data_IF_464941318884
#
_entry.id   IF_464941318884
#
_cell.length_a   1.000
_cell.length_b   1.000
_cell.length_c   1.000
_cell.angle_alpha   90.00
_cell.angle_beta   90.00
_cell.angle_gamma   90.00
#
_symmetry.space_group_name_H-M   'P 1'
#
loop_
_entity.id
_entity.type
_entity.pdbx_description
1 polymer ?
#
# COMPACT_ATOMS: atom_id res chain seq x y z
N UNK A 1 8.78 -19.37 12.68
CA UNK A 1 9.67 -19.72 11.84
C UNK A 1 11.14 -20.05 12.44
N UNK A 2 11.55 -20.77 12.27
CA UNK A 2 12.90 -21.22 13.13
C UNK A 2 14.33 -22.23 12.22
N UNK A 3 15.31 -21.45 12.61
CA UNK A 3 16.37 -22.38 12.15
C UNK A 3 17.47 -22.17 13.06
N UNK A 4 18.25 -23.13 12.65
CA UNK A 4 19.33 -23.84 13.35
C UNK A 4 20.32 -24.27 12.75
N UNK A 5 21.91 -23.63 12.83
CA UNK A 5 22.91 -24.09 12.14
C UNK A 5 24.63 -24.06 12.88
N UNK A 6 25.07 -24.75 12.80
CA UNK A 6 26.68 -24.82 13.63
C UNK A 6 27.54 -25.57 12.63
N UNK A 7 28.35 -24.45 12.52
CA UNK A 7 29.94 -24.74 11.70
C UNK A 7 30.81 -24.89 12.61
N UNK A 8 31.73 -25.29 12.48
CA UNK A 8 33.42 -25.44 13.06
C UNK A 8 34.32 -24.12 12.84
N UNK A 9 34.82 -24.00 13.86
CA UNK A 9 35.65 -22.30 13.30
C UNK A 9 36.96 -22.49 12.49
N UNK A 10 37.65 -23.59 12.84
CA UNK A 10 38.65 -24.31 11.70
C UNK A 10 38.67 -24.44 10.17
N UNK A 11 37.28 -25.00 10.01
CA UNK A 11 36.63 -25.02 8.92
C UNK A 11 36.30 -23.51 8.36
N UNK A 12 36.08 -22.53 8.26
CA UNK A 12 35.94 -21.08 8.11
C UNK A 12 37.37 -20.70 7.68
N UNK A 13 38.38 -20.96 8.61
CA UNK A 13 39.82 -20.89 8.91
C UNK A 13 40.33 -20.98 7.85
N UNK A 14 40.21 -21.87 7.21
CA UNK A 14 40.93 -23.41 5.93
C UNK A 14 39.94 -22.74 4.81
N UNK A 15 38.40 -22.12 4.64
CA UNK A 15 38.32 -21.96 3.57
C UNK A 15 38.67 -20.42 3.54
N UNK A 16 38.89 -19.84 4.37
CA UNK A 16 39.64 -18.07 4.02
C UNK A 16 41.31 -17.81 3.99
N UNK A 17 42.26 -18.93 4.23
CA UNK A 17 43.17 -19.67 3.96
C UNK A 17 43.48 -19.73 2.49
N UNK A 18 42.25 -20.75 2.18
CA UNK A 18 42.29 -21.61 0.67
C UNK A 18 41.61 -20.74 -0.15
N UNK A 19 40.54 -19.72 0.11
CA UNK A 19 40.09 -19.04 -0.86
C UNK A 19 40.15 -17.19 -0.17
N UNK A 20 41.23 -16.35 -0.81
CA UNK A 20 40.90 -14.92 -0.51
C UNK A 20 39.94 -14.04 -0.69
N UNK A 21 38.84 -14.49 -1.69
CA UNK A 21 37.79 -13.84 -2.15
C UNK A 21 36.30 -14.43 -1.46
N UNK A 22 36.84 -15.37 -0.36
CA UNK A 22 35.42 -15.96 0.44
C UNK A 22 35.19 -14.80 1.58
N UNK A 23 35.99 -13.78 2.02
CA UNK A 23 35.39 -12.92 2.85
C UNK A 23 34.55 -12.10 2.08
N UNK A 24 34.74 -11.69 0.75
CA UNK A 24 34.09 -10.61 -0.10
C UNK A 24 33.05 -11.20 -1.11
N UNK A 25 32.94 -12.48 -1.04
CA UNK A 25 31.86 -13.00 -1.42
C UNK A 25 30.54 -13.32 -0.66
N UNK A 26 31.04 -13.60 0.46
CA UNK A 26 29.77 -14.44 1.97
C UNK A 26 29.27 -13.12 2.78
N UNK A 27 30.44 -12.32 2.83
CA UNK A 27 29.97 -11.04 4.29
C UNK A 27 29.61 -9.72 3.30
N UNK A 28 28.90 -8.61 4.01
CA UNK A 28 28.81 -7.51 3.63
C UNK A 28 29.90 -6.83 4.36
N UNK A 29 29.91 -5.31 3.61
CA UNK A 29 30.62 -4.65 4.12
C UNK A 29 30.67 -4.28 5.79
N UNK A 30 30.01 -3.99 6.16
CA UNK A 30 28.81 -3.98 7.76
C UNK A 30 29.67 -4.84 8.60
N UNK A 31 29.62 -6.37 8.35
CA UNK A 31 29.70 -7.95 8.69
C UNK A 31 31.62 -7.69 8.67
N UNK A 32 32.07 -7.22 7.74
CA UNK A 32 33.49 -7.45 7.62
C UNK A 32 34.01 -6.52 8.54
N UNK A 33 33.44 -4.92 8.52
CA UNK A 33 34.30 -4.05 9.69
C UNK A 33 34.09 -4.39 10.98
N UNK A 34 33.30 -5.48 10.94
CA UNK A 34 32.75 -5.49 12.58
C UNK A 34 33.83 -6.78 12.87
N UNK A 35 33.76 -7.70 12.37
CA UNK A 35 35.22 -9.35 12.37
C UNK A 35 36.09 -8.29 12.74
N UNK A 36 36.48 -7.21 11.61
CA UNK A 36 38.20 -6.64 12.14
C UNK A 36 38.47 -6.17 13.26
N UNK A 37 37.01 -5.54 13.80
CA UNK A 37 37.42 -4.96 14.82
C UNK A 37 37.32 -5.63 16.44
N UNK A 38 37.20 -7.17 16.33
CA UNK A 38 37.04 -8.29 17.29
C UNK A 38 38.18 -8.88 17.53
N UNK A 39 38.64 -9.21 18.65
CA UNK A 39 40.09 -9.90 18.89
C UNK A 39 40.08 -11.36 18.36
N UNK A 40 38.87 -12.15 17.99
CA UNK A 40 38.64 -13.51 17.76
C UNK A 40 38.09 -13.52 16.41
N UNK A 41 39.20 -12.78 15.17
CA UNK A 41 37.93 -12.64 14.25
C UNK A 41 37.20 -13.80 13.40
N UNK A 42 37.73 -14.83 13.43
CA UNK A 42 37.42 -16.57 12.84
C UNK A 42 36.11 -16.89 13.56
N UNK A 43 36.10 -16.62 14.92
CA UNK A 43 35.38 -16.76 15.71
C UNK A 43 33.82 -16.31 15.19
N UNK A 44 33.86 -14.79 15.04
CA UNK A 44 32.68 -14.11 14.38
C UNK A 44 32.42 -14.21 13.22
N UNK A 45 33.62 -14.68 12.37
CA UNK A 45 33.21 -15.10 10.87
C UNK A 45 32.17 -16.99 10.84
N UNK A 46 32.68 -17.29 12.03
CA UNK A 46 31.74 -18.28 12.51
C UNK A 46 30.27 -18.68 12.44
N UNK A 47 30.52 -17.34 13.78
CA UNK A 47 29.20 -16.96 13.88
C UNK A 47 28.22 -16.31 13.08
N UNK A 48 28.78 -15.68 12.62
CA UNK A 48 27.94 -14.73 11.42
C UNK A 48 27.65 -15.80 10.08
N UNK A 49 28.20 -16.97 10.00
CA UNK A 49 28.19 -17.87 8.89
C UNK A 49 26.72 -18.60 9.09
N UNK A 50 27.18 -19.37 10.77
CA UNK A 50 26.19 -20.12 11.03
C UNK A 50 24.48 -19.07 11.04
N UNK A 51 24.74 -17.83 11.90
CA UNK A 51 23.81 -17.09 11.69
C UNK A 51 23.04 -17.22 10.27
N UNK A 52 23.77 -16.98 8.94
CA UNK A 52 22.89 -16.82 7.55
C UNK A 52 22.38 -17.99 7.05
N UNK A 53 22.82 -19.05 7.66
CA UNK A 53 22.82 -20.52 7.41
C UNK A 53 21.64 -20.86 8.16
N UNK A 54 21.18 -20.55 9.82
CA UNK A 54 19.97 -20.63 10.35
C UNK A 54 19.30 -19.93 9.99
N UNK A 55 19.32 -19.07 9.38
CA UNK A 55 18.00 -17.73 8.34
C UNK A 55 17.73 -18.16 7.21
N UNK A 56 18.43 -19.14 6.61
CA UNK A 56 18.43 -19.88 4.94
C UNK A 56 17.58 -21.07 5.45
N UNK A 57 18.02 -21.80 6.65
CA UNK A 57 17.13 -22.90 7.36
C UNK A 57 15.43 -22.26 7.62
N UNK A 58 15.51 -21.35 8.34
CA UNK A 58 14.31 -20.76 8.69
C UNK A 58 13.15 -20.37 7.91
N UNK A 59 13.54 -20.76 6.66
CA UNK A 59 12.78 -20.19 5.90
C UNK A 59 12.75 -21.35 4.52
N UNK A 60 13.18 -22.37 4.49
CA UNK A 60 12.99 -23.59 4.27
C UNK A 60 13.37 -23.18 2.60
N UNK A 61 14.81 -22.38 2.43
CA UNK A 61 15.09 -22.18 0.91
C UNK A 61 16.26 -23.22 0.31
N UNK A 62 16.34 -23.27 -0.70
CA UNK A 62 17.59 -24.06 -0.91
C UNK A 62 18.28 -23.01 -1.60
N UNK A 63 19.81 -23.03 -1.17
CA UNK A 63 20.66 -21.64 -1.46
C UNK A 63 21.02 -21.06 -3.04
N UNK A 64 19.92 -20.34 -3.74
CA UNK A 64 20.29 -20.19 -4.61
C UNK A 64 19.98 -18.72 -4.75
N UNK A 65 20.85 -18.12 -4.25
CA UNK A 65 20.88 -16.34 -3.93
C UNK A 65 21.97 -15.91 -3.43
N UNK A 66 22.34 -15.08 -3.41
CA UNK A 66 24.16 -14.72 -3.07
C UNK A 66 24.16 -14.13 -1.44
N UNK A 67 25.04 -14.90 -1.11
CA UNK A 67 24.36 -14.96 0.58
C UNK A 67 24.30 -13.38 1.19
N UNK A 68 25.38 -12.82 0.68
CA UNK A 68 25.11 -10.67 1.34
C UNK A 68 23.71 -10.53 1.25
N UNK A 69 22.61 -11.11 0.43
CA UNK A 69 21.62 -10.72 0.96
C UNK A 69 20.74 -10.41 2.37
N UNK A 70 21.93 -11.85 3.31
CA UNK A 70 21.48 -12.19 4.41
C UNK A 70 22.54 -10.78 5.10
N UNK A 71 21.92 -10.29 5.61
CA UNK A 71 22.60 -9.24 6.73
C UNK A 71 22.94 -9.27 8.28
N UNK A 72 23.41 -9.41 8.95
CA UNK A 72 23.93 -9.76 10.63
C UNK A 72 24.11 -8.38 11.19
N UNK A 73 23.22 -7.85 11.74
CA UNK A 73 23.57 -6.35 12.52
C UNK A 73 23.97 -6.82 14.28
N UNK A 74 24.63 -5.99 14.81
CA UNK A 74 24.37 -6.22 16.30
C UNK A 74 24.38 -4.51 16.96
N UNK A 75 23.13 -4.47 17.95
CA UNK A 75 22.68 -3.53 18.74
C UNK A 75 22.83 -3.85 20.02
N UNK A 76 23.20 -2.92 20.81
CA UNK A 76 23.94 -3.14 22.43
C UNK A 76 23.93 -4.20 22.58
N UNK A 77 25.00 -5.24 22.01
CA UNK A 77 25.82 -6.66 21.43
C UNK A 77 24.61 -7.89 21.81
N UNK A 78 23.57 -7.30 21.16
CA UNK A 78 22.68 -8.70 20.56
C UNK A 78 22.67 -8.36 18.94
N UNK A 79 22.76 -9.78 18.83
CA UNK A 79 22.52 -9.90 17.10
C UNK A 79 21.30 -9.89 16.72
N UNK A 80 21.28 -9.46 15.57
CA UNK A 80 20.07 -9.82 14.63
C UNK A 80 20.09 -9.87 12.90
N UNK A 81 19.19 -10.51 12.06
CA UNK A 81 19.45 -10.79 10.85
C UNK A 81 18.44 -9.97 10.22
N UNK A 82 19.03 -9.44 9.02
CA UNK A 82 17.66 -8.88 7.75
C UNK A 82 17.90 -9.97 6.64
N UNK A 83 16.80 -10.28 6.60
CA UNK A 83 16.33 -10.68 4.93
C UNK A 83 15.34 -10.81 4.43
N UNK A 84 15.41 -10.42 3.02
CA UNK A 84 13.81 -10.53 2.40
C UNK A 84 12.57 -8.81 2.71
N UNK A 85 13.26 -8.26 3.34
CA UNK A 85 12.22 -7.12 4.31
C UNK A 85 11.65 -8.45 5.43
N UNK A 86 12.24 -8.56 5.91
CA UNK A 86 12.20 -9.92 6.99
C UNK A 86 13.76 -9.88 8.13
N UNK A 87 13.14 -9.48 9.41
CA UNK A 87 14.15 -9.51 10.88
C UNK A 87 13.98 -10.52 11.72
N UNK A 88 15.01 -11.45 11.70
CA UNK A 88 15.24 -12.28 12.27
C UNK A 88 16.17 -12.16 13.63
N UNK A 89 15.72 -13.08 15.23
CA UNK A 89 16.17 -12.88 16.25
C UNK A 89 17.12 -13.53 16.71
N UNK A 90 18.58 -13.62 16.57
CA UNK A 90 19.19 -14.10 16.71
C UNK A 90 19.79 -14.49 17.90
N UNK A 91 20.64 -15.73 18.01
CA UNK A 91 21.32 -16.20 19.45
C UNK A 91 22.42 -16.63 18.74
N UNK A 92 23.54 -16.40 18.79
CA UNK A 92 25.13 -16.71 18.54
C UNK A 92 25.71 -17.03 19.85
N UNK A 93 26.82 -18.20 20.20
CA UNK A 93 27.61 -19.00 20.78
C UNK A 93 28.43 -19.27 20.10
N UNK A 94 29.64 -19.73 21.20
CA UNK A 94 30.75 -20.40 20.64
C UNK A 94 31.06 -20.88 22.06
N UNK A 95 31.71 -22.67 21.32
CA UNK A 95 32.10 -23.16 22.52
C UNK A 95 33.24 -24.08 21.85
N UNK A 96 34.55 -23.96 22.39
CA UNK A 96 35.90 -24.74 21.72
C UNK A 96 35.40 -24.31 20.28
N UNK A 97 36.05 -24.96 19.29
CA UNK A 97 36.23 -24.55 17.61
C UNK A 97 34.47 -24.90 17.10
N UNK A 98 33.42 -24.74 17.86
CA UNK A 98 31.73 -24.54 17.20
C UNK A 98 31.41 -22.87 17.42
N UNK A 99 31.19 -22.72 16.15
CA UNK A 99 30.06 -21.48 16.28
C UNK A 99 28.58 -22.21 15.95
N UNK A 100 27.44 -21.60 17.40
CA UNK A 100 26.07 -22.12 16.83
C UNK A 100 24.83 -20.82 16.85
N UNK A 101 24.13 -20.57 15.85
CA UNK A 101 23.68 -20.02 15.57
C UNK A 101 21.89 -20.63 15.81
N UNK A 102 20.99 -19.74 16.23
CA UNK A 102 19.65 -19.57 16.23
C UNK A 102 18.90 -18.82 15.56
N UNK A 103 18.14 -19.03 14.86
CA UNK A 103 17.31 -17.85 13.90
C UNK A 103 16.00 -18.21 14.08
N UNK A 104 15.06 -17.31 14.48
CA UNK A 104 13.43 -17.30 14.65
C UNK A 104 13.16 -15.27 13.86
N UNK A 105 12.43 -16.20 13.26
CA UNK A 105 11.66 -14.59 12.45
C UNK A 105 10.83 -13.86 12.99
N UNK A 106 11.11 -12.71 13.14
CA UNK A 106 10.82 -11.87 14.61
C UNK A 106 9.23 -10.88 13.76
N UNK A 107 9.62 -10.26 12.60
CA UNK A 107 8.91 -9.45 12.04
C UNK A 107 9.34 -9.23 9.89
N UNK A 108 8.09 -8.95 9.50
CA UNK A 108 8.20 -8.64 8.02
C UNK A 108 8.77 -6.93 8.08
N UNK A 109 9.87 -6.71 7.51
CA UNK A 109 10.36 -5.43 7.90
C UNK A 109 11.07 -4.59 6.17
N UNK A 110 9.59 -4.16 5.68
CA UNK A 110 9.58 -3.71 4.74
C UNK A 110 10.41 -1.92 5.26
N UNK A 111 11.41 -1.40 4.24
CA UNK A 111 11.91 -0.14 4.45
C UNK A 111 11.17 0.91 4.35
N UNK A 112 10.10 1.97 5.28
CA UNK A 112 9.88 2.69 5.10
C UNK A 112 9.98 3.95 5.06
N UNK A 113 9.67 4.33 3.72
CA UNK A 113 10.19 6.26 3.82
C UNK A 113 10.19 6.95 4.85
N UNK A 114 11.14 7.67 4.91
CA UNK A 114 11.56 8.17 6.15
C UNK A 114 10.10 9.58 6.13
N UNK A 115 9.48 10.09 4.97
CA UNK A 115 8.08 10.93 5.02
C UNK A 115 7.32 10.40 5.47
N UNK A 116 6.75 9.47 5.81
CA UNK A 116 5.59 8.52 6.00
C UNK A 116 5.91 8.09 7.51
N UNK A 117 6.59 8.56 8.08
CA UNK A 117 6.59 7.50 9.33
C UNK A 117 6.17 8.88 10.48
N UNK A 118 5.42 8.13 11.23
CA UNK A 118 4.52 9.01 12.01
C UNK A 118 3.53 10.44 10.97
N UNK A 119 3.11 10.13 10.76
CA UNK A 119 2.55 10.95 9.59
C UNK A 119 0.70 11.11 9.58
N UNK A 120 0.56 9.94 10.19
CA UNK A 120 -0.64 9.77 10.36
C UNK A 120 -0.83 10.38 11.94
N UNK A 121 -1.86 11.34 11.71
CA UNK A 121 -2.87 12.08 13.41
C UNK A 121 -2.80 10.75 13.89
N UNK A 122 -2.53 11.28 15.70
CA UNK A 122 -2.46 9.99 16.65
C UNK A 122 -4.20 10.44 17.18
N UNK A 123 -4.88 9.32 17.43
CA UNK A 123 -6.16 8.99 17.53
C UNK A 123 -5.93 9.76 19.39
N UNK A 124 -7.26 10.66 19.37
CA UNK A 124 -7.40 10.98 20.94
C UNK A 124 -8.45 9.96 21.60
N UNK A 125 -8.00 9.65 23.16
CA UNK A 125 -8.77 8.72 23.42
C UNK A 125 -9.99 8.95 23.73
N UNK A 126 -10.18 10.60 23.10
CA UNK A 126 -11.96 11.23 23.59
C UNK A 126 -12.70 10.98 22.42
N UNK A 127 -12.25 10.11 21.16
CA UNK A 127 -12.84 10.56 20.16
C UNK A 127 -14.13 9.89 20.03
N UNK A 128 -14.81 9.86 18.86
CA UNK A 128 -15.89 9.31 18.90
C UNK A 128 -15.74 8.66 17.44
N UNK A 129 -17.05 7.33 17.14
CA UNK A 129 -16.99 7.43 15.27
C UNK A 129 -17.31 8.85 14.55
N UNK A 130 -17.74 9.55 14.97
CA UNK A 130 -18.04 10.91 14.03
C UNK A 130 -16.85 11.72 13.71
N UNK A 131 -15.85 11.54 14.67
CA UNK A 131 -14.52 12.55 14.62
C UNK A 131 -13.35 11.51 12.78
N UNK A 132 -13.59 10.63 12.94
CA UNK A 132 -13.12 9.85 12.14
C UNK A 132 -14.06 9.92 10.47
N UNK A 133 -14.55 10.90 10.71
CA UNK A 133 -15.44 11.04 9.09
C UNK A 133 -16.72 9.92 8.72
N UNK A 134 -17.82 10.51 8.22
CA UNK A 134 -19.18 9.84 7.49
C UNK A 134 -18.41 9.67 5.89
N UNK A 135 -18.58 8.57 5.69
CA UNK A 135 -18.06 8.56 4.17
C UNK A 135 -18.76 7.75 3.47
N UNK A 136 -19.10 8.35 2.05
CA UNK A 136 -20.28 7.31 1.30
C UNK A 136 -19.53 7.40 0.33
N UNK A 137 -19.70 5.91 -0.28
CA UNK A 137 -19.04 5.43 -1.45
C UNK A 137 -20.04 5.01 -2.07
N UNK A 138 -20.43 6.03 -2.99
CA UNK A 138 -21.45 5.79 -4.46
C UNK A 138 -21.48 4.77 -5.58
N UNK A 139 -21.47 3.30 -5.35
CA UNK A 139 -21.16 2.59 -7.19
C UNK A 139 -22.05 0.91 -6.71
N UNK A 140 -21.22 0.34 -7.36
CA UNK A 140 -21.80 -1.04 -7.71
C UNK A 140 -23.00 -1.17 -8.48
N UNK A 141 -23.20 -2.35 -9.32
CA UNK A 141 -24.24 -2.53 -9.88
C UNK A 141 -24.16 -3.89 -9.84
N UNK A 142 -26.09 -4.10 -10.55
CA UNK A 142 -25.93 -5.76 -11.02
C UNK A 142 -24.70 -6.61 -11.59
N UNK A 143 -24.09 -7.47 -11.38
CA UNK A 143 -22.45 -8.02 -11.67
C UNK A 143 -21.22 -7.47 -11.17
N UNK A 144 -21.37 -6.32 -10.60
CA UNK A 144 -20.15 -5.08 -10.05
C UNK A 144 -20.13 -4.88 -8.98
N UNK A 145 -20.77 -6.00 -7.57
CA UNK A 145 -21.38 -6.04 -6.54
C UNK A 145 -19.70 -5.98 -5.68
N UNK A 146 -18.88 -6.43 -6.10
CA UNK A 146 -17.52 -6.73 -5.75
C UNK A 146 -16.60 -5.40 -5.38
N UNK A 147 -16.76 -4.03 -6.56
CA UNK A 147 -16.16 -3.11 -6.27
C UNK A 147 -16.31 -2.09 -4.98
N UNK A 148 -17.24 -1.60 -4.97
CA UNK A 148 -18.05 -0.87 -4.00
C UNK A 148 -17.79 -1.62 -2.41
N UNK A 149 -17.82 -3.15 -2.15
CA UNK A 149 -17.54 -4.06 -1.76
C UNK A 149 -16.50 -4.18 -1.11
N UNK A 150 -15.05 -3.81 -2.20
CA UNK A 150 -13.48 -3.31 -1.68
C UNK A 150 -13.46 -2.40 -0.97
N UNK A 151 -13.81 -1.15 -1.97
CA UNK A 151 -13.67 0.15 -1.78
C UNK A 151 -14.19 0.53 0.05
N UNK A 152 -15.23 -0.18 0.20
CA UNK A 152 -15.46 0.07 1.61
C UNK A 152 -15.15 -0.57 3.21
N UNK A 153 -14.86 -1.46 2.42
CA UNK A 153 -14.33 -2.33 3.33
C UNK A 153 -12.58 -2.06 3.65
N UNK A 154 -12.12 -1.30 2.51
CA UNK A 154 -10.78 -0.94 2.45
C UNK A 154 -10.62 1.08 3.40
N UNK A 155 -11.81 1.58 3.28
CA UNK A 155 -12.20 2.37 3.75
C UNK A 155 -12.25 2.00 5.28
N UNK A 156 -13.07 1.33 5.60
CA UNK A 156 -12.82 1.25 7.19
C UNK A 156 -11.54 0.93 7.83
N UNK A 157 -10.36 -0.31 7.48
CA UNK A 157 -9.34 -0.46 7.43
C UNK A 157 -8.46 0.82 7.06
N UNK A 158 -8.85 1.73 6.83
CA UNK A 158 -8.21 2.67 6.73
C UNK A 158 -8.42 3.67 7.95
N UNK A 159 -9.75 3.75 8.62
CA UNK A 159 -9.69 4.53 9.69
C UNK A 159 -10.99 5.15 9.60
N UNK A 160 -11.77 4.92 9.03
CA UNK A 160 -13.21 5.81 8.60
C UNK A 160 -13.81 5.54 9.67
N UNK A 161 -14.66 6.50 10.14
CA UNK A 161 -15.79 6.39 11.27
C UNK A 161 -16.97 5.52 11.14
N UNK A 162 -17.24 5.88 9.84
CA UNK A 162 -18.33 5.07 9.51
C UNK A 162 -18.32 5.64 7.91
N UNK A 163 -18.71 4.36 7.17
CA UNK A 163 -18.99 4.18 5.82
C UNK A 163 -20.18 3.75 5.49
N UNK A 164 -21.04 4.49 4.19
CA UNK A 164 -22.11 4.12 3.91
C UNK A 164 -21.96 3.82 2.48
N UNK A 165 -22.32 2.46 2.01
CA UNK A 165 -22.45 2.39 0.82
C UNK A 165 -23.61 2.50 0.25
N UNK A 166 -23.77 3.84 -0.95
CA UNK A 166 -24.92 4.31 -1.56
C UNK A 166 -24.82 3.44 -2.89
N UNK A 167 -25.86 2.50 -3.43
CA UNK A 167 -26.08 1.29 -3.67
C UNK A 167 -27.13 1.08 -4.33
N UNK A 168 -27.57 0.51 -6.35
CA UNK A 168 -28.35 0.87 -6.56
C UNK A 168 -29.77 -0.19 -5.85
N UNK A 169 -30.79 0.23 -5.96
CA UNK A 169 -32.63 -0.97 -5.25
C UNK A 169 -31.55 -2.31 -5.06
N UNK A 170 -31.21 -2.66 -6.87
CA UNK A 170 -31.22 -3.54 -7.41
C UNK A 170 -30.14 -5.12 -6.41
N UNK A 171 -29.43 -4.31 -6.02
CA UNK A 171 -28.25 -4.47 -4.97
C UNK A 171 -27.81 -4.53 -3.92
N UNK A 172 -29.17 -3.68 -3.15
CA UNK A 172 -29.42 -3.75 -2.24
C UNK A 172 -29.33 -4.54 -0.69
N UNK A 173 -30.08 -5.66 -1.12
CA UNK A 173 -30.10 -6.85 -0.75
C UNK A 173 -28.42 -7.50 -0.40
N UNK A 174 -28.47 -7.79 -1.53
CA UNK A 174 -26.54 -8.76 -2.13
C UNK A 174 -25.62 -7.55 -0.97
N UNK A 175 -25.59 -6.74 -1.12
CA UNK A 175 -24.95 -6.11 -0.51
C UNK A 175 -25.24 -5.78 1.42
N UNK A 176 -26.41 -5.90 1.46
CA UNK A 176 -27.03 -6.14 3.10
C UNK A 176 -26.30 -7.12 3.60
N UNK A 177 -26.03 -8.59 2.80
CA UNK A 177 -26.06 -9.44 3.07
C UNK A 177 -24.52 -10.20 3.39
N UNK A 178 -23.67 -9.06 2.49
CA UNK A 178 -22.30 -9.06 2.63
C UNK A 178 -21.48 -7.84 3.22
N UNK A 179 -22.24 -7.27 3.80
CA UNK A 179 -21.88 -6.00 4.77
C UNK A 179 -22.24 -6.63 6.08
N UNK A 180 -21.22 -6.62 6.65
CA UNK A 180 -21.08 -6.64 8.66
C UNK A 180 -20.89 -5.30 9.04
N UNK A 181 -20.07 -4.41 8.85
CA UNK A 181 -19.88 -3.36 9.17
C UNK A 181 -19.98 -1.90 8.26
N UNK A 182 -20.05 -1.72 6.95
CA UNK A 182 -20.44 -1.18 6.12
C UNK A 182 -21.96 -0.79 6.05
N UNK A 183 -22.75 0.43 5.94
CA UNK A 183 -23.74 0.47 6.24
C UNK A 183 -24.44 0.84 5.02
N UNK A 184 -25.04 -0.51 4.06
CA UNK A 184 -25.86 -0.53 3.04
C UNK A 184 -27.59 0.89 3.28
N UNK A 185 -27.24 1.65 1.71
CA UNK A 185 -27.76 2.50 1.68
C UNK A 185 -28.42 2.89 -0.32
N UNK A 186 -29.73 2.88 -0.10
CA UNK A 186 -30.66 2.91 -1.17
C UNK A 186 -31.57 4.19 -1.32
N UNK A 187 -31.70 5.06 -2.45
CA UNK A 187 -32.49 6.12 -2.11
C UNK A 187 -33.57 5.65 -3.67
N UNK A 188 -35.18 5.93 -3.49
CA UNK A 188 -35.92 6.07 -4.49
C UNK A 188 -35.78 7.68 -5.56
N UNK A 189 -35.12 8.18 -5.14
CA UNK A 189 -35.11 9.90 -5.61
C UNK A 189 -33.54 10.28 -5.49
N UNK A 190 -33.25 10.96 -6.58
CA UNK A 190 -32.14 11.47 -6.68
C UNK A 190 -31.89 12.82 -5.57
N UNK A 191 -32.96 13.26 -5.13
CA UNK A 191 -32.78 14.43 -4.86
C UNK A 191 -32.27 13.78 -3.09
N UNK A 192 -33.12 12.88 -2.58
CA UNK A 192 -32.58 12.66 -1.02
C UNK A 192 -31.25 11.56 -1.48
N UNK A 193 -31.09 11.17 -2.06
CA UNK A 193 -29.75 10.55 -2.50
C UNK A 193 -28.42 11.96 -2.47
N UNK A 194 -28.90 12.32 -3.12
CA UNK A 194 -27.82 13.93 -3.34
C UNK A 194 -27.85 14.59 -1.27
N UNK A 195 -29.12 14.88 -0.85
CA UNK A 195 -29.57 15.56 0.48
C UNK A 195 -28.35 14.89 1.58
N UNK A 196 -28.40 13.57 1.49
CA UNK A 196 -27.83 12.42 2.24
C UNK A 196 -26.66 12.95 2.09
N UNK A 197 -26.28 12.74 0.60
CA UNK A 197 -24.49 12.89 0.16
C UNK A 197 -23.92 14.35 0.60
N UNK A 198 -24.71 15.18 1.01
CA UNK A 198 -24.53 16.60 1.66
C UNK A 198 -24.06 16.50 2.85
N UNK A 199 -24.76 15.31 3.32
CA UNK A 199 -24.90 15.10 4.75
C UNK A 199 -23.37 15.02 5.35
N UNK A 200 -22.80 14.12 4.66
CA UNK A 200 -21.55 13.19 4.47
C UNK A 200 -20.01 14.41 4.49
N UNK A 201 -18.85 13.81 5.47
CA UNK A 201 -17.64 14.20 5.14
C UNK A 201 -17.34 14.38 4.16
N UNK A 202 -17.06 12.84 3.39
CA UNK A 202 -16.42 12.86 2.07
C UNK A 202 -17.34 12.16 1.25
N UNK A 203 -17.26 12.19 -0.51
CA UNK A 203 -18.21 10.92 -1.15
C UNK A 203 -16.95 10.64 -2.43
N UNK A 204 -16.67 9.20 -2.19
CA UNK A 204 -16.19 8.54 -3.24
C UNK A 204 -17.11 8.40 -4.11
N UNK A 205 -16.97 8.25 -5.50
CA UNK A 205 -18.35 7.64 -6.45
C UNK A 205 -17.17 6.84 -7.89
N UNK A 206 -17.86 5.56 -8.57
CA UNK A 206 -17.37 5.47 -9.43
C UNK A 206 -17.12 3.81 -9.53
N UNK A 207 -16.83 3.14 -8.25
CA UNK A 207 -16.25 1.96 -8.22
C UNK A 207 -17.73 0.98 -8.96
N UNK A 208 -17.50 0.43 -10.20
CA UNK A 208 -18.64 -0.61 -10.79
C UNK A 208 -20.27 0.38 -10.77
N UNK A 209 -20.04 1.44 -10.80
CA UNK A 209 -21.36 2.00 -11.38
C UNK A 209 -21.96 2.25 -11.95
N UNK A 210 -21.15 1.57 -13.06
CA UNK A 210 -21.99 1.24 -14.52
C UNK A 210 -22.21 3.05 -15.21
N UNK A 211 -22.29 3.06 -16.84
CA UNK A 211 -21.87 3.94 -17.70
C UNK A 211 -23.24 4.50 -18.23
N UNK A 212 -24.49 4.30 -17.54
CA UNK A 212 -26.32 4.92 -18.10
C UNK A 212 -26.03 5.69 -17.85
N UNK A 213 -26.97 6.48 -18.82
CA UNK A 213 -27.62 8.21 -18.52
C UNK A 213 -27.68 8.35 -17.62
N UNK A 214 -28.56 7.73 -16.76
CA UNK A 214 -28.70 7.72 -15.06
C UNK A 214 -27.73 8.22 -14.69
N UNK A 215 -26.58 7.51 -14.40
CA UNK A 215 -25.35 7.44 -14.05
C UNK A 215 -24.22 8.99 -13.99
N UNK A 216 -24.14 8.93 -15.21
CA UNK A 216 -23.78 11.03 -15.90
C UNK A 216 -24.67 11.72 -14.83
N UNK A 217 -26.04 11.60 -14.97
CA UNK A 217 -27.16 12.47 -13.93
C UNK A 217 -26.75 12.62 -12.57
N UNK A 218 -26.97 11.38 -11.94
CA UNK A 218 -26.11 11.43 -10.66
C UNK A 218 -24.71 12.07 -10.34
N UNK A 219 -23.79 11.77 -10.93
CA UNK A 219 -22.25 12.24 -10.98
C UNK A 219 -22.51 13.59 -11.18
N UNK A 220 -23.17 13.87 -11.87
CA UNK A 220 -23.46 15.87 -12.70
C UNK A 220 -23.68 16.41 -11.34
N UNK A 221 -25.03 15.95 -10.53
CA UNK A 221 -25.16 16.65 -9.13
C UNK A 221 -24.44 16.00 -8.15
N UNK A 222 -23.47 14.79 -7.70
CA UNK A 222 -22.39 14.61 -6.74
C UNK A 222 -21.37 15.96 -7.18
N UNK A 223 -20.93 16.02 -8.29
CA UNK A 223 -19.86 17.13 -8.69
C UNK A 223 -20.48 18.77 -8.11
N UNK A 224 -21.49 18.74 -7.41
CA UNK A 224 -22.14 20.19 -7.38
C UNK A 224 -22.03 20.67 -5.62
N UNK A 225 -21.57 18.75 -4.85
CA UNK A 225 -21.14 18.82 -3.56
C UNK A 225 -19.76 19.55 -3.54
N UNK A 226 -19.93 20.86 -2.19
CA UNK A 226 -18.51 21.31 -1.88
C UNK A 226 -17.84 20.54 -1.06
N UNK A 227 -17.34 19.18 -0.98
CA UNK A 227 -16.58 18.54 -0.43
C UNK A 227 -15.47 17.63 -0.75
N UNK A 228 -14.61 17.59 -0.05
CA UNK A 228 -13.80 16.29 -0.65
C UNK A 228 -14.34 14.81 -1.28
N UNK A 229 -13.79 15.18 -2.52
CA UNK A 229 -14.44 14.04 -3.61
C UNK A 229 -13.46 12.96 -4.37
N UNK A 230 -13.74 12.23 -4.33
CA UNK A 230 -13.05 10.88 -5.15
C UNK A 230 -13.59 10.82 -6.21
N UNK A 231 -13.15 10.61 -7.58
CA UNK A 231 -13.84 9.82 -8.65
C UNK A 231 -12.66 9.02 -9.51
N UNK A 232 -13.38 7.80 -9.42
CA UNK A 232 -12.39 6.07 -10.53
C UNK A 232 -13.58 6.06 -11.16
N UNK A 233 -12.91 5.00 -11.70
CA UNK A 233 -13.25 3.76 -12.62
C UNK A 233 -14.30 4.49 -13.58
N UNK A 234 -16.03 3.76 -13.11
CA UNK A 234 -17.01 4.39 -14.40
C UNK A 234 -17.52 5.82 -14.04
N UNK A 235 -17.15 5.98 -12.65
CA UNK A 235 -17.10 7.36 -12.56
C UNK A 235 -16.39 8.49 -13.58
N UNK A 236 -14.98 7.78 -13.78
CA UNK A 236 -14.41 8.55 -14.32
C UNK A 236 -14.90 8.53 -15.89
N UNK A 237 -15.27 7.31 -16.29
CA UNK A 237 -15.74 7.01 -18.08
C UNK A 237 -17.05 8.29 -18.11
N UNK A 238 -18.01 8.31 -17.07
CA UNK A 238 -19.06 9.24 -16.71
C UNK A 238 -18.86 10.29 -16.99
N UNK A 239 -17.55 10.79 -16.52
CA UNK A 239 -16.72 12.39 -16.42
C UNK A 239 -16.75 12.52 -17.70
N UNK A 240 -16.21 11.98 -18.18
CA UNK A 240 -15.46 11.99 -19.87
C UNK A 240 -17.04 13.12 -20.62
N UNK A 241 -18.34 12.45 -20.69
CA UNK A 241 -19.57 13.24 -21.10
C UNK A 241 -19.92 14.35 -20.47
N UNK A 242 -19.31 14.71 -19.18
CA UNK A 242 -19.35 16.27 -18.99
C UNK A 242 -18.73 17.31 -19.07
N UNK A 243 -19.36 18.63 -19.74
CA UNK A 243 -18.80 19.78 -20.18
C UNK A 243 -18.35 20.58 -18.67
N UNK A 244 -16.85 20.75 -18.81
CA UNK A 244 -16.66 21.55 -17.75
C UNK A 244 -16.57 21.12 -16.57
N UNK A 245 -16.62 19.58 -15.94
CA UNK A 245 -16.87 19.08 -14.79
C UNK A 245 -16.77 19.52 -13.45
N UNK A 246 -15.94 20.78 -13.24
CA UNK A 246 -15.16 21.12 -12.13
C UNK A 246 -15.20 22.92 -12.00
N UNK A 247 -16.26 22.87 -13.36
CA UNK A 247 -16.08 24.76 -12.90
C UNK A 247 -16.50 25.19 -11.76
N UNK A 248 -17.69 24.57 -11.36
CA UNK A 248 -18.02 24.98 -10.30
C UNK A 248 -17.68 24.95 -8.70
N UNK A 249 -16.76 23.58 -8.72
CA UNK A 249 -15.89 23.18 -7.77
C UNK A 249 -14.82 23.84 -7.20
N UNK A 250 -15.29 23.82 -5.74
CA UNK A 250 -13.86 24.36 -5.00
C UNK A 250 -12.37 23.49 -5.51
N UNK A 251 -11.51 24.29 -5.85
CA UNK A 251 -9.96 23.98 -6.46
C UNK A 251 -9.91 22.62 -5.30
N UNK A 252 -8.79 21.78 -5.93
CA UNK A 252 -8.32 20.67 -5.30
C UNK A 252 -8.94 19.64 -4.50
N UNK A 253 -10.31 19.86 -4.19
CA UNK A 253 -10.87 19.18 -3.66
C UNK A 253 -11.15 17.34 -4.14
N UNK A 254 -10.86 17.53 -5.18
CA UNK A 254 -11.43 16.19 -5.71
C UNK A 254 -9.93 15.74 -6.25
N UNK A 255 -9.87 14.44 -6.25
CA UNK A 255 -8.90 13.32 -6.67
C UNK A 255 -9.88 12.52 -7.81
N UNK A 256 -8.89 12.48 -8.61
CA UNK A 256 -9.62 11.31 -10.10
C UNK A 256 -8.14 10.60 -9.68
N UNK A 257 -8.66 9.01 -9.96
CA UNK A 257 -7.74 7.89 -10.17
C UNK A 257 -7.65 7.25 -10.93
N UNK A 258 -7.46 7.78 -12.49
CA UNK A 258 -7.64 7.03 -13.30
C UNK A 258 -6.38 5.80 -13.60
N UNK A 259 -6.36 5.01 -14.25
CA UNK A 259 -5.01 4.34 -15.10
C UNK A 259 -4.78 4.60 -16.41
N UNK A 260 -4.66 4.02 -17.05
CA UNK A 260 -3.82 5.02 -18.49
C UNK A 260 -4.65 4.77 -19.22
N UNK A 261 -5.88 3.51 -19.79
CA UNK A 261 -6.90 3.31 -20.21
C UNK A 261 -8.05 4.34 -19.74
N UNK A 262 -8.12 4.72 -18.74
CA UNK A 262 -9.11 5.84 -18.26
C UNK A 262 -8.66 7.20 -18.34
N UNK A 263 -7.63 7.31 -18.41
CA UNK A 263 -6.60 8.99 -18.53
C UNK A 263 -6.94 9.07 -19.94
N UNK A 264 -6.34 7.90 -20.74
CA UNK A 264 -6.87 7.78 -22.28
C UNK A 264 -8.23 8.67 -22.85
N UNK A 265 -9.17 8.02 -21.90
CA UNK A 265 -10.45 8.55 -22.34
C UNK A 265 -10.77 10.14 -22.03
N UNK A 266 -10.05 10.27 -21.29
CA UNK A 266 -9.85 11.68 -20.36
C UNK A 266 -9.55 13.11 -20.79
N UNK A 267 -8.40 12.86 -21.88
CA UNK A 267 -7.75 13.32 -22.17
C UNK A 267 -8.04 13.16 -23.87
N UNK A 268 -8.26 12.11 -24.32
CA UNK A 268 -8.00 11.79 -26.18
C UNK A 268 -6.87 11.49 -26.64
N UNK A 269 -5.79 10.98 -25.83
CA UNK A 269 -4.71 11.28 -25.61
C UNK A 269 -4.27 9.69 -25.87
N UNK A 270 -3.35 8.86 -26.92
CA UNK A 270 -3.09 7.51 -26.81
C UNK A 270 -2.18 6.85 -25.47
N UNK A 271 -2.68 5.48 -24.99
CA UNK A 271 -2.26 5.18 -23.72
C UNK A 271 -1.01 4.89 -23.49
N UNK A 272 0.09 4.49 -25.18
CA UNK A 272 1.57 4.13 -25.26
C UNK A 272 2.17 5.39 -24.91
N UNK A 273 1.72 6.71 -25.40
CA UNK A 273 1.99 8.30 -25.72
C UNK A 273 1.90 8.90 -24.08
N UNK A 274 0.93 8.38 -23.20
CA UNK A 274 0.54 8.75 -21.90
C UNK A 274 1.90 7.66 -20.91
N UNK A 275 1.74 6.66 -20.95
CA UNK A 275 3.18 6.11 -20.11
C UNK A 275 4.50 6.37 -20.24
N UNK A 276 4.66 6.93 -21.80
CA UNK A 276 5.77 7.39 -22.14
C UNK A 276 6.01 8.78 -21.09
N UNK A 277 5.36 9.83 -21.13
CA UNK A 277 4.93 10.88 -20.70
C UNK A 277 4.17 11.16 -19.29
N UNK A 278 3.87 10.30 -18.36
CA UNK A 278 3.29 10.22 -17.36
C UNK A 278 3.47 11.39 -16.29
N UNK A 279 4.04 11.56 -15.56
CA UNK A 279 4.49 13.20 -14.90
C UNK A 279 4.16 14.61 -15.64
N UNK A 280 4.37 14.88 -16.91
CA UNK A 280 4.01 15.25 -17.33
C UNK A 280 3.11 15.86 -17.55
N UNK A 281 2.05 14.98 -18.36
CA UNK A 281 0.21 14.65 -18.71
C UNK A 281 -0.09 15.01 -17.48
N UNK A 282 0.20 13.93 -16.46
CA UNK A 282 -0.74 13.75 -15.11
C UNK A 282 -0.63 15.72 -14.37
N UNK A 283 0.37 16.35 -14.44
CA UNK A 283 0.91 17.55 -13.83
C UNK A 283 0.08 18.60 -14.93
N UNK A 284 0.24 18.73 -15.85
CA UNK A 284 -0.94 19.35 -17.23
C UNK A 284 -2.18 19.48 -16.79
N UNK A 285 -2.72 18.42 -16.67
CA UNK A 285 -3.73 17.78 -16.40
C UNK A 285 -4.64 18.38 -15.50
N UNK A 286 -3.79 17.66 -13.85
CA UNK A 286 -3.79 18.33 -12.74
C UNK A 286 -4.42 19.80 -12.26
N UNK A 287 -3.09 20.38 -13.02
CA UNK A 287 -3.29 22.14 -12.86
C UNK A 287 -4.23 22.88 -13.69
N UNK A 288 -4.76 22.31 -15.00
CA UNK A 288 -5.58 22.72 -15.71
C UNK A 288 -7.06 22.58 -15.09
N UNK A 289 -7.57 21.87 -14.42
CA UNK A 289 -8.52 21.53 -14.07
C UNK A 289 -8.79 21.41 -12.55
N UNK A 290 -7.59 21.41 -12.01
CA UNK A 290 -7.72 21.96 -10.73
C UNK A 290 -7.73 20.84 -9.77
N UNK A 291 -7.48 19.90 -10.03
CA UNK A 291 -7.64 18.54 -9.49
C UNK A 291 -6.57 18.00 -8.71
N UNK A 292 -6.75 16.93 -8.09
CA UNK A 292 -5.77 16.35 -7.96
C UNK A 292 -5.84 14.84 -8.26
N UNK A 293 -4.96 14.71 -8.76
CA UNK A 293 -4.92 13.47 -10.09
C UNK A 293 -3.51 12.24 -9.46
N UNK A 294 -4.19 10.51 -9.57
CA UNK A 294 -3.53 10.06 -9.13
C UNK A 294 -3.46 8.94 -10.80
N UNK A 295 -2.32 8.72 -11.28
CA UNK A 295 -2.17 8.24 -12.10
C UNK A 295 -1.73 6.84 -12.06
N UNK A 296 -2.71 5.98 -11.95
CA UNK A 296 -2.03 4.93 -11.09
C UNK A 296 -1.25 3.92 -12.67
N UNK A 297 -0.11 2.82 -12.23
CA UNK A 297 0.65 1.95 -12.66
C UNK A 297 1.30 1.67 -12.19
N UNK A 298 2.56 0.96 -12.58
CA UNK A 298 3.99 0.79 -12.16
C UNK A 298 4.46 2.30 -12.02
N UNK A 299 5.41 2.50 -10.62
CA UNK A 299 5.61 4.19 -10.17
C UNK A 299 4.24 4.80 -10.50
N UNK A 300 3.30 4.91 -9.35
CA UNK A 300 2.10 5.74 -9.42
C UNK A 300 2.49 6.81 -9.27
N UNK A 301 1.79 8.11 -10.38
CA UNK A 301 1.98 9.42 -10.20
C UNK A 301 0.87 10.28 -9.50
N UNK A 302 1.16 11.07 -8.35
CA UNK A 302 0.35 12.17 -7.76
C UNK A 302 0.40 13.56 -7.64
N UNK A 303 -0.15 14.41 -8.46
CA UNK A 303 -0.21 15.74 -8.31
C UNK A 303 -1.06 16.45 -8.10
N UNK A 304 -0.88 18.21 -7.71
CA UNK A 304 -1.96 18.49 -7.79
C UNK A 304 -1.59 19.84 -9.39
N UNK A 305 -0.96 19.58 -9.60
CA UNK A 305 -0.43 20.17 -10.81
C UNK A 305 0.81 21.52 -10.69
N UNK A 306 1.16 21.35 -9.28
CA UNK A 306 2.36 21.88 -8.59
C UNK A 306 3.32 21.17 -8.23
N UNK A 307 2.94 20.68 -7.19
CA UNK A 307 3.11 19.05 -6.34
C UNK A 307 3.51 18.25 -7.10
N UNK A 308 4.64 17.16 -7.04
CA UNK A 308 4.43 15.60 -7.69
C UNK A 308 5.22 15.12 -6.65
N UNK A 309 4.51 13.59 -6.45
CA UNK A 309 5.25 12.28 -5.83
C UNK A 309 4.69 11.27 -6.81
N UNK A 310 5.69 9.85 -6.42
CA UNK A 310 6.03 9.31 -7.19
C UNK A 310 6.14 8.32 -6.73
N UNK A 311 5.08 7.34 -6.58
CA UNK A 311 4.95 6.03 -5.41
C UNK A 311 5.66 4.68 -6.10
N UNK A 312 6.92 4.60 -5.24
CA UNK A 312 7.57 3.53 -5.97
C UNK A 312 7.31 2.14 -4.87
N UNK A 313 6.31 2.19 -3.88
CA UNK A 313 6.16 0.79 -3.28
C UNK A 313 4.69 0.22 -4.20
N UNK A 314 4.62 -1.19 -3.55
CA UNK A 314 3.83 -2.23 -4.64
C UNK A 314 4.47 -2.98 -5.35
N UNK A 315 4.23 -4.27 -5.71
CA UNK A 315 4.77 -4.73 -6.60
C UNK A 315 3.57 -5.90 -7.48
N UNK A 316 4.18 -6.57 -8.64
CA UNK A 316 3.34 -6.79 -9.42
C UNK A 316 2.13 -7.75 -9.18
N UNK A 317 2.10 -8.34 -8.10
CA UNK A 317 0.67 -9.06 -7.50
C UNK A 317 -0.13 -8.20 -7.34
N UNK A 318 -0.06 -6.97 -7.17
CA UNK A 318 -1.12 -6.02 -6.78
C UNK A 318 -2.35 -6.08 -8.44
N UNK A 319 -1.27 -5.85 -9.68
CA UNK A 319 -2.28 -6.26 -11.14
C UNK A 319 -3.24 -7.41 -11.04
N UNK A 320 -4.00 -7.35 -10.35
CA UNK A 320 -5.35 -7.98 -9.92
C UNK A 320 -6.93 -7.41 -10.06
N UNK A 321 -7.54 -7.79 -10.37
CA UNK A 321 -9.14 -7.10 -10.31
C UNK A 321 -9.69 -6.34 -8.97
N UNK A 322 -9.23 -5.39 -8.95
CA UNK A 322 -10.55 -4.65 -7.49
C UNK A 322 -9.36 -4.08 -6.75
N UNK A 323 -7.83 -3.96 -6.95
CA UNK A 323 -6.83 -3.64 -6.41
C UNK A 323 -7.51 -1.90 -6.86
N UNK A 324 -7.84 -1.70 -7.68
CA UNK A 324 -8.05 -0.16 -7.91
C UNK A 324 -8.87 0.61 -6.57
N UNK A 325 -10.07 -0.33 -6.30
CA UNK A 325 -10.95 -0.20 -5.70
C UNK A 325 -10.88 -0.55 -4.06
N UNK A 326 -10.12 -0.67 -3.63
CA UNK A 326 -8.81 -0.73 -2.32
C UNK A 326 -8.38 0.20 -2.11
N UNK A 327 -7.63 1.02 -3.64
CA UNK A 327 -7.20 2.36 -3.29
C UNK A 327 -8.24 3.49 -3.24
N UNK A 328 -9.18 3.26 -3.70
CA UNK A 328 -10.62 4.23 -3.57
C UNK A 328 -10.79 4.42 -2.19
N UNK A 329 -11.17 3.26 -1.60
CA UNK A 329 -11.61 3.16 -0.15
C UNK A 329 -10.38 3.74 0.75
N UNK A 330 -9.09 3.64 0.71
CA UNK A 330 -7.98 3.92 1.36
C UNK A 330 -7.65 5.33 1.22
N UNK A 331 -7.91 6.26 0.23
CA UNK A 331 -7.99 7.95 -0.53
C UNK A 331 -9.07 8.70 0.72
N UNK A 332 -10.11 7.38 0.53
CA UNK A 332 -11.65 8.20 0.53
C UNK A 332 -11.49 8.43 2.36
N UNK A 333 -10.70 7.45 3.00
CA UNK A 333 -10.56 7.44 4.70
C UNK A 333 -9.95 9.04 5.07
N UNK A 334 -8.76 8.96 4.23
CA UNK A 334 -7.77 9.80 4.26
C UNK A 334 -7.98 11.13 4.09
N UNK A 335 -9.27 11.34 2.86
CA UNK A 335 -9.63 12.77 2.75
C UNK A 335 -10.44 13.25 4.17
N UNK A 336 -11.08 13.04 5.31
CA UNK A 336 -11.20 13.22 6.27
C UNK A 336 -10.20 13.87 6.97
N UNK A 337 -8.96 13.56 6.61
CA UNK A 337 -7.93 13.71 8.01
C UNK A 337 -7.09 14.90 7.55
N UNK A 338 -6.11 14.61 6.11
CA UNK A 338 -6.18 14.83 5.54
C UNK A 338 -6.43 15.93 3.90
N UNK A 339 -5.11 16.72 3.82
CA UNK A 339 -5.90 17.87 1.94
C UNK A 339 -6.13 16.53 1.00
N UNK A 340 -6.56 16.79 -0.23
CA UNK A 340 -6.30 15.99 -1.25
C UNK A 340 -5.01 15.55 -1.47
N UNK A 341 -3.89 16.23 -1.80
CA UNK A 341 -3.26 15.78 -2.42
C UNK A 341 -2.22 14.91 -1.16
N UNK A 342 -2.30 15.21 0.20
CA UNK A 342 -1.74 14.66 1.25
C UNK A 342 -2.46 13.20 1.33
N UNK A 343 -3.93 13.17 1.39
CA UNK A 343 -4.58 11.72 1.26
C UNK A 343 -4.49 11.12 0.21
N UNK A 344 -3.69 11.88 -1.26
CA UNK A 344 -4.08 10.25 -1.93
C UNK A 344 -2.55 10.02 -2.12
N UNK A 345 -1.43 10.98 -1.63
CA UNK A 345 0.12 10.51 -1.91
C UNK A 345 0.17 9.34 -0.48
N UNK A 346 -0.17 9.70 0.65
CA UNK A 346 -0.47 8.53 1.80
C UNK A 346 -1.15 7.13 1.21
N UNK A 347 -2.48 7.38 0.64
CA UNK A 347 -3.10 6.40 -0.01
C UNK A 347 -2.46 5.75 -0.77
N UNK A 348 -1.87 5.76 -1.75
CA UNK A 348 -1.28 5.36 -2.61
C UNK A 348 0.26 4.41 -1.83
N UNK A 349 0.74 5.31 -1.12
CA UNK A 349 2.07 4.76 -0.70
C UNK A 349 1.45 3.15 0.36
N UNK A 350 0.42 3.28 1.23
CA UNK A 350 -0.24 2.35 2.09
C UNK A 350 -0.47 1.19 1.34
N UNK A 351 -1.57 1.88 0.33
CA UNK A 351 -1.73 0.90 -0.22
C UNK A 351 -0.52 -0.18 -1.54
N UNK A 352 0.06 0.43 -1.77
CA UNK A 352 1.71 0.16 -2.48
C UNK A 352 2.31 -1.11 -1.07
N UNK A 353 2.51 -0.11 0.27
CA UNK A 353 3.18 -0.73 1.52
C UNK A 353 2.55 -2.11 1.87
N UNK A 354 1.06 -2.44 1.86
CA UNK A 354 0.39 -2.94 2.27
C UNK A 354 0.59 -4.35 1.23
N UNK A 355 0.28 -3.87 -0.21
CA UNK A 355 0.40 -5.00 -0.89
C UNK A 355 2.20 -6.04 -1.05
N UNK A 356 2.97 -5.08 -0.49
CA UNK A 356 4.34 -5.86 -0.41
C UNK A 356 4.51 -6.41 0.60
N UNK A 357 3.51 -6.17 1.94
CA UNK A 357 3.53 -7.27 2.74
C UNK A 357 2.90 -8.32 2.41
N UNK A 358 1.80 -8.32 1.86
CA UNK A 358 0.85 -9.38 1.16
C UNK A 358 2.36 -10.07 0.62
N UNK A 359 2.61 -9.74 -0.86
CA UNK A 359 3.44 -10.13 -1.27
C UNK A 359 4.59 -11.00 0.03
N UNK A 360 5.19 -10.60 0.63
CA UNK A 360 6.07 -11.33 1.66
C UNK A 360 5.14 -12.75 1.99
N UNK A 361 3.93 -12.56 2.35
CA UNK A 361 3.28 -13.76 2.74
C UNK A 361 2.58 -14.53 2.22
N UNK A 362 2.17 -14.51 1.11
CA UNK A 362 1.40 -15.19 -0.18
C UNK A 362 2.21 -15.31 -1.46
N UNK A 363 2.96 -14.82 -1.43
CA UNK A 363 3.93 -14.61 -2.96
C UNK A 363 2.94 -13.48 -3.52
N UNK A 364 3.47 -13.08 -4.98
CA UNK A 364 2.92 -12.31 -5.95
C UNK A 364 1.60 -12.95 -6.73
N UNK A 365 1.88 -14.36 -6.83
CA UNK A 365 0.45 -15.42 -8.06
C UNK A 365 -0.79 -15.50 -7.39
N UNK A 366 -0.55 -15.68 -5.55
CA UNK A 366 -1.70 -15.51 -5.33
C UNK A 366 -2.64 -14.37 -4.28
N UNK A 367 -2.08 -13.28 -4.74
CA UNK A 367 -2.23 -12.19 -4.42
C UNK A 367 -3.69 -11.48 -4.99
N UNK A 368 -5.07 -11.42 -3.96
CA UNK A 368 -6.12 -10.66 -4.55
C UNK A 368 -6.20 -9.46 -3.69
N UNK A 369 -7.20 -8.23 -4.47
CA UNK A 369 -7.38 -7.27 -3.64
C UNK A 369 -7.66 -7.42 -2.19
N UNK A 370 -8.66 -8.59 -1.81
CA UNK A 370 -9.26 -8.61 -0.62
C UNK A 370 -7.36 -8.98 0.77
N UNK A 371 -6.68 -9.28 -0.17
CA UNK A 371 -5.21 -9.59 0.38
C UNK A 371 -4.28 -8.06 0.84
N UNK A 372 -4.61 -7.30 -0.21
CA UNK A 372 -3.97 -5.90 0.17
C UNK A 372 -5.02 -5.30 1.28
N UNK A 373 -6.01 -5.74 1.50
CA UNK A 373 -7.11 -5.08 2.56
C UNK A 373 -6.82 -5.83 4.07
N UNK A 374 -6.30 -6.92 3.84
CA UNK A 374 -5.96 -7.56 4.83
C UNK A 374 -4.72 -7.60 5.60
N UNK A 375 -3.48 -6.69 4.67
CA UNK A 375 -2.48 -6.67 5.27
C UNK A 375 -2.44 -5.01 5.38
N UNK A 376 -3.54 -4.01 5.25
CA UNK A 376 -3.69 -2.87 5.73
C UNK A 376 -3.19 -2.10 6.72
N UNK A 377 -3.69 -3.01 8.40
CA UNK A 377 -3.62 -2.59 9.71
C UNK A 377 -1.71 -3.01 9.92
N UNK A 378 -1.25 -4.12 8.85
CA UNK A 378 0.34 -4.18 8.49
C UNK A 378 0.77 -2.93 8.45
N UNK A 379 0.43 -2.38 6.94
CA UNK A 379 0.96 -1.08 6.22
C UNK A 379 0.99 0.09 7.30
N UNK A 380 -0.48 0.26 8.04
CA UNK A 380 -0.54 2.00 8.91
C UNK A 380 0.63 1.53 10.20
N UNK A 381 0.14 0.25 10.86
CA UNK A 381 0.83 -0.12 12.04
C UNK A 381 2.68 0.49 11.66
N UNK A 382 3.51 -0.16 10.34
CA UNK A 382 5.00 0.06 10.27
C UNK A 382 5.19 1.77 9.97
N UNK A 383 4.26 2.02 9.93
CA UNK A 383 4.56 3.97 9.46
C UNK A 383 4.03 4.53 10.97
N UNK A 384 3.83 3.93 12.03
CA UNK A 384 3.26 4.58 13.33
C UNK A 384 4.41 3.83 14.41
N UNK A 385 5.76 4.59 14.57
CA UNK A 385 6.94 4.23 15.06
C UNK A 385 6.21 5.11 16.87
N UNK A 386 5.19 5.16 17.58
CA UNK A 386 5.39 6.08 18.25
C UNK A 386 4.54 5.43 19.74
#
# INVERSE_FOLDING_TARGET
>A
MYGIDICKISRIKDLFDKYPKFLDEYFTENEINYIRKKKNPYERMAGIFSAKEAIIKANEIDKTFPPKEIEIFHENKKPYGKFRGQKYYLSISHERDYAVAFAKLIENYIEIEKEFINIMPKRDSNSHKGTFGKIGIVGGSFGMTGSVYLSSNACLKSGAGLVYNVVDKEIFEIMSIKYIEPIAKTFDNNDDLIKFLNSLDVVAIGPGMGTKKEKIEILKRVLKIQKPLLIDADGLNNLVLIDEPFKNRKDFQTVLTPHPLEFSRLTGLDPNFINNNREKLAKEYAKKNKVVLVLKGSATVVTDGDRIYINKSGNPGMASAGSGDVLTGIISALLKIFPSFEAAKVGVYIHGLAGDFAKNSLGEVSMRARDIINFLPMAFKSIDKN
#
